data_IF_434291204198
#
_entry.id   IF_434291204198
#
_cell.length_a   1.000
_cell.length_b   1.000
_cell.length_c   1.000
_cell.angle_alpha   90.00
_cell.angle_beta   90.00
_cell.angle_gamma   90.00
#
_symmetry.space_group_name_H-M   'P 1'
#
loop_
_entity.id
_entity.type
_entity.pdbx_description
1 polymer ?
#
# COMPACT_ATOMS: atom_id res chain seq x y z
N UNK A 1 -10.68 14.42 20.64
CA UNK A 1 -9.96 13.48 19.87
C UNK A 1 -10.74 12.90 19.16
N UNK A 2 -10.79 12.82 18.02
CA UNK A 2 -11.88 12.08 16.93
C UNK A 2 -11.02 12.00 16.04
N UNK A 3 -10.95 10.22 14.93
CA UNK A 3 -10.05 10.31 13.96
C UNK A 3 -9.76 8.93 13.90
N UNK A 4 -8.78 8.54 15.00
CA UNK A 4 -7.79 7.53 14.31
C UNK A 4 -8.21 5.84 14.18
N UNK A 5 -9.58 5.99 13.66
CA UNK A 5 -10.34 4.78 13.16
C UNK A 5 -11.10 5.59 11.82
N UNK A 6 -10.90 5.71 10.81
CA UNK A 6 -11.48 5.75 9.23
C UNK A 6 -11.19 4.28 9.14
N UNK A 7 -11.51 3.37 9.38
CA UNK A 7 -11.55 1.86 9.08
C UNK A 7 -11.35 2.00 7.28
N UNK A 8 -10.73 1.31 6.97
CA UNK A 8 -11.28 0.71 5.37
C UNK A 8 -12.51 -0.62 5.52
N UNK A 9 -13.33 -0.71 3.97
CA UNK A 9 -14.53 -1.99 4.43
C UNK A 9 -14.98 -1.69 5.38
N UNK A 10 -16.45 -1.15 5.37
CA UNK A 10 -16.91 -0.52 6.68
C UNK A 10 -16.42 -0.47 8.01
N UNK A 11 -15.42 0.00 8.58
CA UNK A 11 -14.72 -0.40 9.70
C UNK A 11 -13.93 -1.19 9.94
N UNK A 12 -13.68 -2.46 9.41
CA UNK A 12 -12.69 -3.30 9.25
C UNK A 12 -11.46 -3.32 9.91
N UNK A 13 -11.02 -3.69 10.95
CA UNK A 13 -9.59 -3.35 11.47
C UNK A 13 -8.34 -3.99 10.89
N UNK A 14 -7.43 -3.33 10.39
CA UNK A 14 -6.21 -3.45 9.44
C UNK A 14 -5.56 -4.90 10.38
N UNK A 15 -5.11 -5.73 8.87
CA UNK A 15 -4.54 -6.91 9.49
C UNK A 15 -3.21 -6.55 10.28
N UNK A 16 -2.18 -5.47 9.65
CA UNK A 16 -1.33 -4.79 9.97
C UNK A 16 -0.98 -4.14 10.31
N UNK A 17 -0.40 -3.05 11.52
CA UNK A 17 -0.52 -2.10 11.94
C UNK A 17 1.34 -2.05 12.10
N UNK A 18 2.49 -0.90 11.42
CA UNK A 18 3.53 -0.73 11.55
C UNK A 18 3.42 -0.03 12.99
N UNK A 19 3.64 0.01 14.72
CA UNK A 19 4.26 0.39 15.86
C UNK A 19 4.47 1.79 15.50
N UNK A 20 5.41 2.14 15.43
CA UNK A 20 6.14 3.16 15.37
C UNK A 20 5.55 4.47 14.48
N UNK A 21 4.76 4.34 13.58
CA UNK A 21 4.27 5.04 12.36
C UNK A 21 2.87 4.98 12.23
N UNK A 22 2.11 3.96 12.84
CA UNK A 22 0.63 3.60 12.86
C UNK A 22 0.26 3.49 11.07
N UNK A 23 1.15 2.87 10.31
CA UNK A 23 1.18 2.61 8.93
C UNK A 23 0.04 0.92 9.14
N UNK A 24 -0.61 1.14 8.34
CA UNK A 24 -2.03 0.12 7.73
C UNK A 24 -1.90 -0.34 7.14
N UNK A 25 -2.11 -2.03 6.98
CA UNK A 25 -2.26 -2.73 5.84
C UNK A 25 -3.36 -3.37 6.08
N UNK A 26 -4.35 -3.55 5.07
CA UNK A 26 -5.35 -4.46 4.87
C UNK A 26 -5.38 -5.68 3.61
N UNK A 27 -5.43 -6.98 3.73
CA UNK A 27 -5.12 -7.90 2.72
C UNK A 27 -6.81 -7.71 2.31
N UNK A 28 -6.95 -8.00 0.72
CA UNK A 28 -8.19 -7.89 -0.22
C UNK A 28 -8.10 -9.30 -0.95
N UNK A 29 -9.13 -9.50 -1.49
CA UNK A 29 -9.48 -10.18 -2.65
C UNK A 29 -10.03 -9.26 -3.93
N UNK A 30 -10.03 -9.50 -5.02
CA UNK A 30 -9.46 -10.13 -5.39
C UNK A 30 -7.57 -9.84 -4.87
N UNK A 31 -6.76 -11.31 -5.14
CA UNK A 31 -5.21 -10.76 -4.28
C UNK A 31 -4.56 -9.41 -4.31
N UNK A 32 -4.31 -8.89 -2.83
CA UNK A 32 -4.15 -7.38 -3.32
C UNK A 32 -3.71 -7.02 -1.81
N UNK A 33 -3.40 -5.73 -1.47
CA UNK A 33 -3.52 -5.01 -0.48
C UNK A 33 -3.63 -3.68 -0.22
N UNK A 34 -4.23 -2.97 0.86
CA UNK A 34 -4.70 -1.55 0.66
C UNK A 34 -3.63 -1.09 1.64
N UNK A 35 -2.70 -0.06 1.46
CA UNK A 35 -2.15 0.61 2.65
C UNK A 35 -2.71 1.79 3.20
N UNK A 36 -2.25 2.32 4.08
CA UNK A 36 -3.16 3.78 4.75
C UNK A 36 -1.59 4.54 5.41
N UNK A 37 -1.27 5.45 5.26
CA UNK A 37 -0.52 6.09 6.53
C UNK A 37 -1.69 6.38 7.20
N UNK A 38 -0.32 6.50 8.77
CA UNK A 38 -0.72 6.37 10.08
C UNK A 38 -0.68 7.65 10.29
N UNK A 39 -0.38 7.97 12.25
CA UNK A 39 -0.46 9.17 12.46
C UNK A 39 0.69 10.14 11.84
N UNK A 40 2.02 9.62 11.47
CA UNK A 40 3.72 9.85 11.05
C UNK A 40 2.99 9.96 9.75
N UNK A 41 3.10 11.67 9.32
CA UNK A 41 3.18 12.34 8.46
C UNK A 41 4.37 11.76 7.59
N UNK A 42 5.76 11.10 7.93
CA UNK A 42 6.62 11.18 7.09
C UNK A 42 6.85 9.21 6.79
N UNK A 43 7.17 9.06 5.77
CA UNK A 43 7.41 7.83 5.81
C UNK A 43 9.37 7.63 5.90
N UNK A 44 9.37 6.67 7.04
CA UNK A 44 10.99 6.51 7.18
C UNK A 44 11.17 4.73 6.54
N UNK A 45 12.49 4.11 6.98
CA UNK A 45 13.52 2.92 6.16
C UNK A 45 12.57 1.97 7.15
N UNK A 46 11.78 2.10 8.18
CA UNK A 46 11.42 0.99 9.38
C UNK A 46 9.82 0.83 8.18
N UNK A 47 9.45 1.43 7.87
CA UNK A 47 7.87 2.07 6.76
C UNK A 47 7.95 1.19 6.03
N UNK A 48 8.61 1.65 4.91
CA UNK A 48 9.69 1.06 3.86
C UNK A 48 9.90 -0.47 4.37
N UNK A 49 10.29 -1.22 4.77
CA UNK A 49 10.82 -2.48 5.01
C UNK A 49 9.71 -3.07 5.47
N UNK A 50 9.43 -2.55 6.63
CA UNK A 50 7.31 -3.05 6.55
C UNK A 50 6.61 -3.85 5.95
N UNK A 51 6.43 -2.73 4.48
CA UNK A 51 5.69 -2.93 3.61
C UNK A 51 6.22 -4.18 2.45
N UNK A 52 7.70 -3.89 2.05
CA UNK A 52 8.25 -4.84 1.18
C UNK A 52 8.98 -5.88 2.03
N UNK A 53 8.93 -6.27 3.07
CA UNK A 53 9.26 -6.95 3.54
C UNK A 53 8.14 -8.32 4.10
N UNK A 54 7.22 -7.29 5.57
CA UNK A 54 6.29 -7.91 6.27
C UNK A 54 4.61 -8.13 5.62
N UNK A 55 4.71 -7.13 4.66
CA UNK A 55 3.31 -6.93 3.99
C UNK A 55 3.55 -7.60 2.88
N UNK A 56 4.84 -8.26 1.95
CA UNK A 56 5.15 -8.79 0.91
C UNK A 56 4.94 -10.45 1.07
N UNK A 57 5.23 -10.35 2.35
CA UNK A 57 5.40 -11.94 2.21
C UNK A 57 4.26 -12.72 3.12
N UNK A 58 3.61 -11.66 3.93
CA UNK A 58 1.64 -12.32 3.27
C UNK A 58 1.36 -12.58 2.29
N UNK A 59 1.70 -11.44 1.45
CA UNK A 59 0.81 -11.68 0.21
C UNK A 59 1.04 -12.75 -0.69
N UNK A 60 2.56 -13.12 -0.44
CA UNK A 60 3.14 -13.87 -1.20
C UNK A 60 2.29 -15.96 -0.69
N UNK A 61 2.40 -15.74 0.70
CA UNK A 61 1.68 -16.88 1.38
C UNK A 61 0.24 -17.15 0.96
N UNK A 62 -0.68 -16.20 0.68
CA UNK A 62 -1.95 -15.84 -0.01
C UNK A 62 -2.32 -16.50 -1.08
N UNK A 63 -0.67 -16.12 -1.94
CA UNK A 63 -0.79 -16.58 -3.54
C UNK A 63 -0.91 -17.87 -3.66
N UNK A 64 -2.69 -18.26 -4.77
CA UNK A 64 -2.53 -19.76 -4.99
C UNK A 64 -2.38 -19.26 -6.59
N UNK A 65 -1.59 -20.70 -7.11
CA UNK A 65 -0.96 -20.33 -8.52
C UNK A 65 -0.24 -19.21 -9.06
N UNK A 66 -0.78 -18.92 -10.04
CA UNK A 66 -0.51 -17.66 -10.73
C UNK A 66 -0.63 -16.33 -10.34
N UNK A 67 -1.55 -16.25 -9.53
CA UNK A 67 -2.44 -14.93 -9.15
C UNK A 67 -1.45 -13.47 -9.35
N UNK A 68 -1.81 -12.70 -9.74
CA UNK A 68 -1.10 -11.44 -9.85
C UNK A 68 -1.75 -10.57 -9.15
N UNK A 69 -0.81 -9.35 -8.17
CA UNK A 69 -1.17 -8.75 -6.97
C UNK A 69 -1.71 -7.61 -7.36
N UNK A 70 -2.73 -7.03 -6.80
CA UNK A 70 -3.23 -5.45 -6.92
C UNK A 70 -2.94 -4.78 -5.10
N UNK A 71 -2.20 -3.57 -5.92
CA UNK A 71 -1.67 -2.73 -4.38
C UNK A 71 -2.34 -1.11 -4.71
N UNK A 72 -2.94 -0.94 -3.57
CA UNK A 72 -3.48 0.40 -3.50
C UNK A 72 -3.07 1.10 -2.27
N UNK A 73 -2.60 2.49 -2.45
CA UNK A 73 -1.65 3.13 -1.24
C UNK A 73 -2.09 4.34 -1.15
N UNK A 74 -3.14 4.58 -0.19
CA UNK A 74 -3.24 5.96 0.29
C UNK A 74 -2.09 6.49 1.23
N UNK A 75 -1.80 6.97 0.06
CA UNK A 75 -0.55 8.06 0.82
C UNK A 75 -1.19 9.83 0.99
N UNK A 76 -2.38 10.02 1.12
CA UNK A 76 -2.97 11.41 1.01
C UNK A 76 -2.35 11.68 2.46
N UNK A 77 -1.85 11.40 3.53
CA UNK A 77 -1.67 12.64 4.34
C UNK A 77 0.10 11.91 4.73
N UNK A 78 0.73 11.45 3.21
CA UNK A 78 1.92 11.96 3.43
C UNK A 78 2.82 13.11 2.87
N UNK A 79 3.31 13.54 3.91
CA UNK A 79 4.16 14.84 3.58
C UNK A 79 5.82 14.97 2.89
N UNK A 80 6.17 13.66 3.21
CA UNK A 80 7.56 13.37 2.60
C UNK A 80 8.10 11.80 3.17
N UNK A 81 9.36 10.97 3.11
CA UNK A 81 10.09 10.60 2.89
C UNK A 81 11.47 10.35 3.17
N UNK A 82 11.94 9.42 3.61
CA UNK A 82 13.50 9.29 3.50
C UNK A 82 13.98 9.19 2.45
N UNK A 83 15.53 9.21 1.82
CA UNK A 83 16.08 9.19 0.71
C UNK A 83 15.99 7.41 0.93
N UNK A 84 16.22 6.86 1.81
CA UNK A 84 16.27 5.47 1.87
C UNK A 84 15.36 4.64 1.86
N UNK A 85 14.04 5.17 2.35
CA UNK A 85 12.46 4.87 1.64
C UNK A 85 12.27 4.94 0.43
N UNK A 86 12.90 5.63 -0.33
CA UNK A 86 12.41 5.80 -1.60
C UNK A 86 13.64 4.99 -2.39
N UNK A 87 14.65 4.58 -1.89
CA UNK A 87 15.32 3.15 -2.64
C UNK A 87 14.99 1.82 -2.85
N UNK A 88 14.50 1.75 -1.22
CA UNK A 88 13.71 0.76 -0.88
C UNK A 88 12.37 0.58 -1.55
N UNK A 89 11.34 1.29 -1.58
CA UNK A 89 10.12 1.19 -2.04
C UNK A 89 10.43 0.93 -3.93
N UNK A 90 11.05 1.93 -4.73
CA UNK A 90 11.51 1.38 -5.88
C UNK A 90 12.09 0.47 -6.35
N UNK A 91 13.33 -0.31 -5.55
CA UNK A 91 13.95 -1.71 -5.64
C UNK A 91 12.38 -3.08 -5.27
N UNK A 92 11.95 -2.85 -4.30
CA UNK A 92 10.95 -3.66 -4.08
C UNK A 92 9.66 -3.29 -5.45
N UNK A 93 8.80 -3.12 -5.78
CA UNK A 93 8.09 -2.38 -6.92
C UNK A 93 8.77 -2.66 -8.52
N UNK A 94 10.43 -2.52 -8.38
CA UNK A 94 11.18 -3.51 -9.92
C UNK A 94 10.82 -4.99 -9.73
N UNK A 95 11.10 -5.06 -8.31
CA UNK A 95 10.76 -6.85 -8.04
C UNK A 95 9.96 -7.72 -8.32
N UNK A 96 8.57 -6.56 -7.37
CA UNK A 96 7.53 -7.64 -7.58
C UNK A 96 5.82 -6.91 -8.85
N UNK A 97 7.32 -6.08 -9.52
CA UNK A 97 6.29 -5.79 -11.18
C UNK A 97 5.97 -6.85 -11.77
N UNK A 98 6.71 -8.39 -12.29
CA UNK A 98 6.25 -9.16 -13.00
C UNK A 98 4.81 -9.86 -12.64
N UNK A 99 5.00 -10.05 -10.79
CA UNK A 99 3.79 -10.35 -10.31
C UNK A 99 2.50 -9.51 -10.06
N UNK A 100 2.80 -8.11 -10.43
CA UNK A 100 2.29 -7.19 -10.11
C UNK A 100 0.60 -6.86 -11.60
N UNK A 101 -0.83 -7.02 -11.07
CA UNK A 101 -1.61 -6.50 -11.89
C UNK A 101 -1.75 -5.13 -12.04
N UNK A 102 -1.61 -4.26 -11.16
CA UNK A 102 -2.06 -2.86 -10.96
C UNK A 102 -1.42 -2.12 -9.28
N UNK A 103 -1.05 -0.94 -9.53
CA UNK A 103 -0.69 -0.20 -8.89
C UNK A 103 -1.15 1.12 -8.86
N UNK A 104 -2.11 1.39 -7.74
CA UNK A 104 -2.72 2.89 -7.56
C UNK A 104 -2.65 3.55 -6.02
N UNK A 105 -2.07 4.84 -6.61
CA UNK A 105 -1.63 5.81 -5.55
C UNK A 105 -2.41 6.90 -5.02
N UNK A 106 -3.33 6.82 -3.98
CA UNK A 106 -3.88 7.85 -3.77
C UNK A 106 -3.07 9.29 -3.05
N UNK A 107 -2.90 10.44 -3.49
CA UNK A 107 -1.89 11.28 -3.30
C UNK A 107 -2.54 12.82 -3.09
N UNK A 108 -2.39 13.69 -2.27
CA UNK A 108 -3.12 14.74 -1.95
C UNK A 108 -2.31 15.82 -3.31
N UNK A 109 -3.23 16.91 -3.90
CA UNK A 109 -2.35 17.62 -4.88
C UNK A 109 -0.92 18.22 -4.62
N UNK A 110 -1.71 18.86 -3.11
CA UNK A 110 -0.06 19.77 -2.58
C UNK A 110 1.21 18.84 -2.35
N UNK A 111 1.36 17.79 -1.59
CA UNK A 111 2.50 16.96 -1.43
C UNK A 111 3.42 16.84 -2.79
N UNK A 112 3.72 18.53 -3.08
CA UNK A 112 4.99 18.30 -4.43
C UNK A 112 6.11 17.28 -4.05
N UNK A 113 6.59 16.77 -3.29
CA UNK A 113 8.03 16.33 -2.92
C UNK A 113 7.58 14.71 -3.34
N UNK A 114 6.15 14.37 -2.96
CA UNK A 114 5.68 13.27 -2.59
C UNK A 114 5.74 12.87 -3.88
N UNK A 115 4.87 13.90 -4.58
CA UNK A 115 4.30 13.44 -6.59
C UNK A 115 5.47 13.38 -7.44
N UNK A 116 6.77 14.48 -7.20
CA UNK A 116 7.92 13.60 -7.91
C UNK A 116 8.40 12.47 -7.48
N UNK A 117 8.36 11.91 -5.75
CA UNK A 117 8.67 10.94 -6.01
C UNK A 117 8.36 9.64 -6.41
N UNK A 118 6.74 9.56 -6.33
CA UNK A 118 5.90 8.84 -7.16
C UNK A 118 6.04 8.74 -9.02
N UNK A 119 6.24 9.99 -9.07
CA UNK A 119 6.57 10.30 -10.93
C UNK A 119 7.85 9.88 -11.38
N UNK A 120 8.53 9.43 -10.30
CA UNK A 120 10.06 8.67 -10.98
C UNK A 120 10.38 7.39 -10.61
N UNK A 121 9.12 7.25 -9.64
CA UNK A 121 9.14 5.89 -9.29
C UNK A 121 8.17 5.12 -10.77
N UNK A 122 7.14 5.77 -11.59
CA UNK A 122 6.15 6.02 -12.24
C UNK A 122 7.00 5.68 -13.65
N UNK A 123 7.91 6.47 -13.83
CA UNK A 123 8.90 6.19 -15.09
C UNK A 123 10.01 4.92 -14.77
N UNK A 124 10.58 4.78 -13.76
CA UNK A 124 11.46 3.38 -13.54
C UNK A 124 10.46 2.52 -13.57
N UNK A 125 9.47 2.11 -13.21
CA UNK A 125 8.48 1.06 -13.76
C UNK A 125 7.47 1.03 -14.80
N UNK A 126 7.64 2.18 -15.89
CA UNK A 126 7.39 2.13 -16.85
C UNK A 126 8.30 1.38 -18.04
N UNK A 127 9.48 1.76 -17.23
CA UNK A 127 10.39 1.07 -18.48
C UNK A 127 10.51 -0.49 -18.39
N UNK A 128 9.96 -1.02 -17.14
CA UNK A 128 9.68 -2.36 -16.88
C UNK A 128 8.25 -2.84 -17.40
N UNK A 129 7.56 -2.05 -17.67
CA UNK A 129 6.57 -2.50 -18.39
C UNK A 129 5.44 -2.46 -17.38
N UNK A 130 5.33 -1.72 -16.50
CA UNK A 130 4.32 -1.63 -15.59
C UNK A 130 3.65 0.21 -14.92
N UNK A 131 2.31 0.54 -14.93
CA UNK A 131 2.18 1.23 -14.64
C UNK A 131 1.62 1.97 -12.94
N UNK A 132 2.16 2.78 -12.48
CA UNK A 132 1.76 3.75 -11.42
C UNK A 132 0.43 4.15 -11.78
N UNK A 133 -0.85 4.24 -11.59
CA UNK A 133 -2.02 5.22 -11.50
C UNK A 133 -1.76 5.85 -10.41
N UNK A 134 -1.97 7.04 -10.37
CA UNK A 134 -2.12 8.31 -9.33
C UNK A 134 -4.00 8.73 -9.30
N UNK A 135 -4.49 8.89 -8.36
CA UNK A 135 -5.72 9.21 -7.81
C UNK A 135 -6.06 10.17 -6.80
N UNK A 136 -7.20 10.32 -6.57
CA UNK A 136 -7.42 11.59 -5.25
C UNK A 136 -8.18 10.90 -4.63
N UNK A 137 -8.62 9.65 -4.83
CA UNK A 137 -9.06 8.87 -3.64
C UNK A 137 -8.91 7.36 -3.99
N UNK A 138 -8.92 6.40 -3.34
CA UNK A 138 -8.81 4.45 -3.72
C UNK A 138 -10.32 4.13 -3.45
N UNK A 139 -11.15 5.07 -3.23
CA UNK A 139 -13.06 4.69 -3.10
C UNK A 139 -13.15 4.25 -4.47
N UNK A 140 -13.50 4.87 -6.01
CA UNK A 140 -14.17 4.65 -6.73
C UNK A 140 -13.12 3.10 -7.69
N UNK A 141 -11.65 3.12 -7.35
CA UNK A 141 -10.51 1.49 -7.89
C UNK A 141 -11.53 0.85 -6.46
N UNK A 142 -11.77 0.53 -5.37
CA UNK A 142 -11.97 -0.25 -4.90
C UNK A 142 -13.43 -1.04 -4.69
N UNK A 143 -14.81 0.24 -4.93
CA UNK A 143 -15.32 -0.59 -6.07
C UNK A 143 -15.72 -1.20 -7.38
N UNK A 144 -14.66 -0.65 -8.13
CA UNK A 144 -14.99 -1.14 -9.60
C UNK A 144 -13.68 -2.20 -9.48
N UNK A 145 -12.76 -2.78 -8.75
CA UNK A 145 -12.41 -3.86 -8.50
C UNK A 145 -12.88 -4.79 -7.62
N UNK A 146 -14.39 -4.45 -7.49
CA UNK A 146 -14.78 -5.29 -5.92
C UNK A 146 -14.15 -5.98 -5.33
N UNK A 147 -12.88 -5.29 -4.73
CA UNK A 147 -12.24 -5.66 -3.50
C UNK A 147 -13.19 -5.66 -2.26
N UNK A 148 -12.91 -6.84 -1.88
CA UNK A 148 -13.01 -7.16 -0.28
C UNK A 148 -12.14 -7.84 0.71
N UNK A 149 -12.45 -6.92 1.60
CA UNK A 149 -10.88 -7.46 3.04
C UNK A 149 -10.89 -8.89 3.13
N UNK A 150 -9.61 -9.98 3.02
CA UNK A 150 -9.86 -10.84 3.43
C UNK A 150 -8.73 -10.80 4.66
N UNK A 151 -9.00 -10.99 5.68
CA UNK A 151 -8.39 -10.65 7.17
C UNK A 151 -7.11 -12.44 7.20
N UNK A 152 -6.28 -11.79 8.10
CA UNK A 152 -5.15 -12.59 7.88
C UNK A 152 -5.60 -13.97 8.98
N UNK A 153 -5.20 -14.84 8.72
CA UNK A 153 -5.80 -15.58 9.34
C UNK A 153 -5.72 -16.22 10.46
N UNK A 154 -4.21 -15.64 11.30
CA UNK A 154 -4.54 -15.69 12.73
C UNK A 154 -5.40 -14.17 13.44
N UNK A 155 -5.47 -13.60 12.76
CA UNK A 155 -6.77 -12.62 13.11
C UNK A 155 -7.67 -12.67 13.40
N UNK A 156 -8.81 -14.31 13.14
CA UNK A 156 -9.95 -14.77 13.23
C UNK A 156 -9.60 -15.51 14.62
N UNK A 157 -9.20 -15.66 15.50
CA UNK A 157 -9.16 -16.28 16.67
C UNK A 157 -10.19 -15.31 17.59
N UNK A 158 -11.23 -15.66 17.85
CA UNK A 158 -11.90 -15.27 18.99
C UNK A 158 -10.86 -15.33 20.40
N UNK A 159 -10.88 -13.83 20.83
CA UNK A 159 -10.41 -14.04 22.26
C UNK A 159 -11.06 -14.58 23.52
#
# INVERSE_FOLDING_TARGET
MEGLAEGRFDGAPPDLVHAGSGFRIWFVQPLGLITQVGHQARVGEDVARFLSGEGQAELDRRRVGSERFTYLHDWRRLDGYSPASRKIMTDWGLRVGRDTERIVIALRTQAKVVRMGVSVATMAMGLAGFQIEMVESLDETIAALELRHAPRRDSLRPG
#
